data_IF_753057729740
#
_entry.id   IF_753057729740
#
_cell.length_a   1.000
_cell.length_b   1.000
_cell.length_c   1.000
_cell.angle_alpha   90.00
_cell.angle_beta   90.00
_cell.angle_gamma   90.00
#
_symmetry.space_group_name_H-M   'P 1'
#
loop_
_entity.id
_entity.type
_entity.pdbx_description
1 polymer ?
#
# COMPACT_ATOMS: atom_id res chain seq x y z
N UNK A 1 -4.32 -13.79 -5.17
CA UNK A 1 -4.52 -12.89 -5.59
C UNK A 1 -6.07 -12.85 -6.33
N UNK A 2 -6.99 -11.78 -6.44
CA UNK A 2 -8.56 -12.43 -6.45
C UNK A 2 -8.16 -12.40 -8.31
N UNK A 3 -8.77 -13.00 -8.66
CA UNK A 3 -9.08 -13.44 -10.46
C UNK A 3 -10.45 -12.09 -10.66
N UNK A 4 -11.19 -11.90 -10.10
CA UNK A 4 -12.44 -10.94 -10.37
C UNK A 4 -12.49 -9.92 -9.63
N UNK A 5 -13.08 -8.63 -10.28
CA UNK A 5 -13.38 -7.62 -9.38
C UNK A 5 -14.49 -6.59 -9.83
N UNK A 6 -15.57 -6.65 -8.95
CA UNK A 6 -16.88 -5.67 -9.65
C UNK A 6 -17.96 -6.51 -8.40
N UNK A 7 -19.11 -5.83 -8.68
CA UNK A 7 -20.09 -5.83 -7.54
C UNK A 7 -20.75 -7.13 -7.26
N UNK A 8 -21.20 -7.65 -6.68
CA UNK A 8 -21.94 -8.60 -6.51
C UNK A 8 -23.20 -8.51 -6.96
N UNK A 9 -23.89 -7.43 -6.77
CA UNK A 9 -25.13 -6.28 -7.84
C UNK A 9 -24.95 -5.36 -8.04
N UNK A 10 -24.63 -5.19 -9.54
CA UNK A 10 -24.66 -3.96 -9.99
C UNK A 10 -25.81 -3.21 -10.19
N UNK A 11 -27.03 -3.72 -10.24
CA UNK A 11 -27.92 -3.35 -10.63
C UNK A 11 -29.28 -4.07 -10.41
N UNK A 12 -30.30 -4.17 -9.65
CA UNK A 12 -31.16 -4.85 -9.48
C UNK A 12 -32.22 -5.11 -10.66
N UNK A 13 -32.68 -6.89 -10.82
CA UNK A 13 -33.53 -7.27 -12.08
C UNK A 13 -34.70 -6.42 -12.29
N UNK A 14 -35.48 -5.85 -10.93
CA UNK A 14 -36.69 -5.06 -11.15
C UNK A 14 -35.98 -4.00 -11.97
N UNK A 15 -35.43 -3.10 -11.22
CA UNK A 15 -34.69 -2.02 -11.74
C UNK A 15 -33.98 -1.74 -13.17
N UNK A 16 -33.23 -3.26 -14.10
CA UNK A 16 -32.90 -3.38 -15.22
C UNK A 16 -34.24 -3.50 -15.78
N UNK A 17 -35.01 -4.22 -15.73
CA UNK A 17 -36.19 -4.65 -16.49
C UNK A 17 -37.56 -3.62 -16.63
N UNK A 18 -37.40 -3.00 -15.62
CA UNK A 18 -38.49 -1.60 -15.67
C UNK A 18 -38.17 -0.64 -17.09
N UNK A 19 -39.02 -0.61 -18.00
CA UNK A 19 -38.93 0.35 -18.98
C UNK A 19 -39.03 1.35 -18.97
N UNK A 20 -39.55 2.16 -17.91
CA UNK A 20 -39.10 3.45 -17.52
C UNK A 20 -37.87 4.23 -17.08
N UNK A 21 -36.58 3.47 -16.56
CA UNK A 21 -35.75 3.61 -17.00
C UNK A 21 -34.77 3.42 -17.82
N UNK A 22 -34.89 3.07 -19.00
CA UNK A 22 -34.29 2.97 -20.42
C UNK A 22 -33.00 2.05 -20.52
N UNK A 23 -33.01 0.99 -18.95
CA UNK A 23 -31.63 0.24 -19.76
C UNK A 23 -31.81 -0.94 -20.46
N UNK A 24 -33.11 -1.34 -20.71
CA UNK A 24 -33.06 -2.26 -21.88
C UNK A 24 -33.66 -1.80 -22.81
N UNK A 25 -33.38 -1.96 -23.40
CA UNK A 25 -34.31 -1.50 -24.94
C UNK A 25 -33.63 -2.62 -26.67
N UNK A 26 -34.82 -3.02 -26.83
CA UNK A 26 -35.11 -4.25 -28.12
C UNK A 26 -34.30 -5.46 -27.33
N UNK A 27 -34.67 -5.82 -26.05
CA UNK A 27 -33.84 -6.50 -25.67
C UNK A 27 -32.46 -6.76 -25.18
N UNK A 28 -31.90 -5.61 -25.62
CA UNK A 28 -30.35 -5.58 -25.12
C UNK A 28 -30.42 -4.19 -24.12
N UNK A 29 -28.58 -4.41 -23.80
CA UNK A 29 -28.54 -3.36 -22.85
C UNK A 29 -26.73 -3.20 -23.06
N UNK A 30 -26.13 -2.06 -22.65
CA UNK A 30 -24.88 -1.59 -23.01
C UNK A 30 -24.12 -1.57 -21.83
N UNK A 31 -23.19 -1.54 -20.98
CA UNK A 31 -22.33 -2.11 -20.29
C UNK A 31 -20.92 -0.92 -20.22
N UNK A 32 -20.39 0.27 -20.00
CA UNK A 32 -19.36 0.47 -19.96
C UNK A 32 -18.39 0.36 -18.31
N UNK A 33 -16.87 0.17 -18.47
CA UNK A 33 -16.35 -0.32 -17.52
C UNK A 33 -15.29 1.35 -17.86
N UNK A 34 -14.67 1.89 -17.18
CA UNK A 34 -13.49 2.98 -16.98
C UNK A 34 -12.49 2.05 -16.47
N UNK A 35 -11.70 2.04 -17.00
CA UNK A 35 -10.26 1.44 -16.10
C UNK A 35 -8.85 2.65 -16.34
N UNK A 36 -8.30 2.75 -14.85
CA UNK A 36 -7.34 3.97 -14.94
C UNK A 36 -6.16 3.30 -14.38
N UNK A 37 -5.23 3.18 -15.10
CA UNK A 37 -3.92 2.16 -14.84
C UNK A 37 -3.36 4.07 -14.02
N UNK A 38 -3.10 4.14 -12.91
CA UNK A 38 -2.21 5.00 -12.33
C UNK A 38 -0.89 4.38 -12.20
N UNK A 39 0.01 5.12 -12.96
CA UNK A 39 1.43 4.83 -13.26
C UNK A 39 2.02 5.51 -12.23
N UNK A 40 2.62 5.12 -11.15
CA UNK A 40 2.83 5.83 -9.52
C UNK A 40 4.96 5.65 -10.51
N UNK A 41 5.04 7.13 -10.15
CA UNK A 41 6.15 7.60 -11.08
C UNK A 41 6.56 7.80 -9.93
N UNK A 42 6.82 7.86 -8.54
CA UNK A 42 7.30 7.69 -7.24
C UNK A 42 8.40 6.86 -7.44
N UNK A 43 9.50 6.85 -7.02
CA UNK A 43 10.48 5.53 -6.44
C UNK A 43 10.30 5.17 -5.43
N UNK A 44 9.77 3.94 -5.41
CA UNK A 44 9.13 3.16 -4.13
C UNK A 44 10.24 2.17 -4.15
N UNK A 45 10.61 2.76 -2.58
CA UNK A 45 11.27 1.73 -1.40
C UNK A 45 10.65 0.85 -0.84
N UNK A 46 11.41 -0.97 -0.69
CA UNK A 46 10.85 -1.63 -0.61
C UNK A 46 11.64 -2.04 1.00
N UNK A 47 11.14 -1.78 2.26
CA UNK A 47 12.08 -1.79 3.36
C UNK A 47 11.82 -3.25 4.09
N UNK A 48 13.05 -4.19 3.86
CA UNK A 48 12.52 -4.92 4.15
C UNK A 48 13.47 -5.23 6.37
N UNK A 49 12.63 -5.78 6.41
CA UNK A 49 13.59 -5.94 7.95
C UNK A 49 13.59 -7.40 8.10
N UNK A 50 15.29 -7.33 8.59
CA UNK A 50 15.58 -8.97 8.78
C UNK A 50 15.22 -9.34 10.09
N UNK A 51 14.37 -10.09 10.45
CA UNK A 51 13.57 -10.93 11.45
C UNK A 51 14.47 -10.91 12.58
N UNK A 52 15.53 -11.77 12.38
CA UNK A 52 16.91 -12.25 13.49
C UNK A 52 18.43 -12.24 13.11
N UNK A 53 18.69 -10.54 13.01
CA UNK A 53 20.08 -10.47 12.48
C UNK A 53 21.44 -11.27 13.14
N UNK A 54 22.08 -11.50 12.72
CA UNK A 54 23.18 -11.85 13.57
C UNK A 54 23.57 -10.58 14.16
N UNK A 55 24.18 -10.55 15.60
CA UNK A 55 24.42 -9.33 16.06
C UNK A 55 23.49 -8.07 15.90
N UNK A 56 22.40 -8.80 16.32
CA UNK A 56 21.06 -7.67 16.42
C UNK A 56 21.19 -6.57 17.82
N UNK A 57 22.59 -6.49 18.51
CA UNK A 57 22.44 -5.47 19.16
C UNK A 57 23.59 -4.71 19.42
N UNK A 58 23.81 -3.46 18.68
CA UNK A 58 24.41 -2.25 19.27
C UNK A 58 24.38 -1.64 20.58
N UNK A 59 25.39 -1.34 21.28
CA UNK A 59 25.64 -1.38 22.51
C UNK A 59 26.34 0.19 21.91
N UNK A 60 25.40 1.44 22.34
CA UNK A 60 25.98 2.66 22.53
C UNK A 60 26.09 3.26 23.91
N UNK A 61 27.53 3.74 24.43
CA UNK A 61 27.22 4.86 25.75
C UNK A 61 27.40 6.01 25.48
N UNK A 62 26.33 6.97 26.39
CA UNK A 62 26.80 7.64 25.92
C UNK A 62 27.40 8.57 27.84
N UNK A 63 28.39 8.81 27.45
CA UNK A 63 29.23 9.44 29.00
C UNK A 63 28.91 10.46 29.41
N UNK A 64 28.92 11.47 30.63
CA UNK A 64 28.93 12.81 31.16
C UNK A 64 27.18 13.23 30.94
N UNK A 65 26.13 12.29 30.45
CA UNK A 65 24.79 13.01 29.76
C UNK A 65 24.75 14.65 30.62
N UNK A 66 24.48 14.59 31.88
CA UNK A 66 24.46 15.81 32.53
C UNK A 66 25.32 17.08 31.70
N UNK A 67 26.21 17.02 31.00
CA UNK A 67 27.12 17.59 30.68
C UNK A 67 27.11 18.13 28.79
N UNK A 68 26.16 17.75 28.49
CA UNK A 68 25.58 17.35 26.78
C UNK A 68 24.92 18.66 27.01
N UNK A 69 24.97 19.77 26.17
CA UNK A 69 24.35 20.87 25.71
C UNK A 69 23.35 20.92 24.25
N UNK A 70 23.81 19.95 23.83
CA UNK A 70 23.07 19.62 21.98
C UNK A 70 21.80 19.05 22.52
N UNK A 71 20.85 19.24 21.47
CA UNK A 71 19.23 18.90 21.18
C UNK A 71 19.38 17.62 21.01
N UNK A 72 20.38 16.91 19.90
CA UNK A 72 20.60 15.25 19.59
C UNK A 72 21.73 14.45 19.45
N UNK A 73 22.26 13.61 19.55
CA UNK A 73 23.72 13.29 19.58
C UNK A 73 23.03 11.57 18.54
N UNK A 74 24.16 11.37 17.94
CA UNK A 74 24.36 10.21 16.46
C UNK A 74 25.12 9.23 17.66
N UNK A 75 24.76 8.14 17.37
CA UNK A 75 26.17 7.06 17.26
C UNK A 75 26.45 7.02 16.33
N UNK A 76 27.94 6.29 16.08
CA UNK A 76 28.46 5.77 14.74
C UNK A 76 27.34 5.17 13.92
N UNK A 77 27.25 5.62 12.31
CA UNK A 77 26.37 4.33 11.56
C UNK A 77 26.82 3.11 11.67
N UNK A 78 25.89 2.08 11.45
CA UNK A 78 26.19 0.63 11.41
C UNK A 78 24.99 0.07 11.07
N UNK A 79 25.64 -1.37 10.13
CA UNK A 79 25.07 -2.36 9.43
C UNK A 79 24.04 -3.25 10.24
N UNK A 80 22.90 -3.68 10.41
CA UNK A 80 22.57 -4.95 10.50
C UNK A 80 22.07 -5.19 9.38
N UNK A 81 22.40 -6.92 9.16
CA UNK A 81 22.53 -7.66 8.19
C UNK A 81 23.01 -7.22 6.73
N UNK A 82 23.08 -8.07 5.72
CA UNK A 82 23.57 -8.03 4.67
C UNK A 82 22.25 -7.46 3.95
N UNK A 83 22.58 -6.31 2.65
CA UNK A 83 21.48 -6.73 1.29
C UNK A 83 21.70 -7.62 0.49
N UNK A 84 21.00 -8.95 0.72
CA UNK A 84 21.14 -9.71 -1.07
C UNK A 84 20.57 -8.70 -2.16
#
# INVERSE_FOLDING_TARGET
MKTEWGFEQLISLEILLDKCNGYLVEDSCVFGAEVVVIGHSGKWESLSIVKDPPQASLKWKLENFSKLVNNYYLSKSFHVGERD
#
